data_IF_854683903149
#
_entry.id   IF_854683903149
#
_cell.length_a   1.000
_cell.length_b   1.000
_cell.length_c   1.000
_cell.angle_alpha   90.00
_cell.angle_beta   90.00
_cell.angle_gamma   90.00
#
_symmetry.space_group_name_H-M   'P 1'
#
loop_
_entity.id
_entity.type
_entity.pdbx_description
1 polymer ?
#
# COMPACT_ATOMS: atom_id res chain seq x y z
N UNK A 1 9.45 3.32 -11.69
CA UNK A 1 8.89 1.89 -11.32
C UNK A 1 7.29 2.00 -10.59
N UNK A 2 6.61 0.75 -10.39
CA UNK A 2 5.43 0.94 -9.91
C UNK A 2 5.61 0.30 -8.27
N UNK A 3 4.91 1.50 -7.63
CA UNK A 3 5.15 1.03 -6.27
C UNK A 3 4.31 -0.19 -6.49
N UNK A 4 4.62 -1.41 -5.88
CA UNK A 4 3.84 -2.80 -5.80
C UNK A 4 3.17 -2.40 -4.38
N UNK A 5 2.15 -3.45 -4.50
CA UNK A 5 1.34 -3.19 -3.02
C UNK A 5 2.44 -3.81 -1.87
N UNK A 6 2.17 -3.75 -0.76
CA UNK A 6 2.72 -4.34 0.22
C UNK A 6 1.43 -4.95 0.33
N UNK A 7 1.11 -6.58 0.58
CA UNK A 7 0.19 -7.84 0.93
C UNK A 7 0.61 -7.96 1.57
N UNK A 8 -0.54 -7.79 2.76
CA UNK A 8 -0.78 -8.78 3.78
C UNK A 8 -1.68 -10.02 3.66
N UNK A 9 -1.62 -11.17 4.30
CA UNK A 9 -1.85 -12.22 4.12
C UNK A 9 -2.73 -12.67 5.37
N UNK A 10 -3.98 -12.90 5.25
CA UNK A 10 -4.77 -13.47 6.50
C UNK A 10 -5.03 -15.20 5.67
N UNK A 11 -4.65 -16.09 6.39
CA UNK A 11 -4.70 -17.21 6.40
C UNK A 11 -5.30 -18.40 7.51
N UNK A 12 -6.38 -18.92 7.20
CA UNK A 12 -7.15 -19.99 7.92
C UNK A 12 -6.21 -21.40 7.83
N UNK A 13 -5.56 -22.36 8.65
CA UNK A 13 -5.58 -23.61 8.33
C UNK A 13 -4.00 -23.90 7.79
N UNK A 14 -3.24 -24.59 7.57
CA UNK A 14 -1.80 -24.66 7.43
C UNK A 14 -1.31 -25.51 6.63
N UNK A 15 -2.15 -25.93 5.50
CA UNK A 15 -1.50 -26.22 4.26
C UNK A 15 -0.98 -25.59 3.20
N UNK A 16 -0.16 -25.79 2.53
CA UNK A 16 0.59 -25.06 1.78
C UNK A 16 0.47 -24.22 0.40
N UNK A 17 0.70 -23.01 0.40
CA UNK A 17 0.34 -21.65 0.00
C UNK A 17 -0.71 -22.08 -1.55
N UNK A 18 -0.05 -22.85 -1.72
CA UNK A 18 -0.26 -23.11 -3.26
C UNK A 18 -1.45 -23.95 -3.56
N UNK A 19 -1.95 -24.40 -2.48
CA UNK A 19 -2.94 -25.14 -2.12
C UNK A 19 -4.07 -24.34 -1.23
N UNK A 20 -4.08 -23.16 -1.22
CA UNK A 20 -4.85 -22.17 -0.57
C UNK A 20 -5.92 -21.59 -1.64
N UNK A 21 -7.36 -21.14 -1.57
CA UNK A 21 -7.92 -20.46 -2.12
C UNK A 21 -8.19 -19.14 -1.48
N UNK A 22 -8.17 -17.62 -2.59
CA UNK A 22 -8.66 -17.08 -2.08
C UNK A 22 -9.93 -16.86 -1.92
N UNK A 23 -10.18 -16.16 -0.60
CA UNK A 23 -11.66 -15.75 -0.06
C UNK A 23 -12.02 -14.60 0.03
N UNK A 24 -11.38 -13.81 0.21
CA UNK A 24 -11.54 -12.15 -0.29
C UNK A 24 -10.25 -11.04 -0.40
N UNK A 25 -10.61 -10.30 -1.27
CA UNK A 25 -9.78 -9.07 -1.08
C UNK A 25 -10.04 -8.03 -0.77
N UNK A 26 -9.36 -7.11 -0.01
CA UNK A 26 -9.83 -6.05 0.85
C UNK A 26 -9.39 -4.55 0.14
N UNK A 27 -9.87 -3.65 -0.11
CA UNK A 27 -9.63 -2.64 -0.71
C UNK A 27 -8.39 -2.10 -0.16
N UNK A 28 -7.49 -1.38 -1.39
CA UNK A 28 -6.15 -1.24 -0.95
C UNK A 28 -5.84 0.40 0.31
N UNK A 29 -5.11 0.60 1.31
CA UNK A 29 -4.95 1.65 1.94
C UNK A 29 -3.80 2.13 2.12
N UNK A 30 -3.78 3.64 1.40
CA UNK A 30 -2.92 4.12 0.99
C UNK A 30 -2.35 5.22 2.47
N UNK A 31 -0.79 4.74 2.55
CA UNK A 31 -0.26 5.99 3.89
C UNK A 31 0.34 7.15 2.62
N UNK A 32 -0.23 8.09 2.86
CA UNK A 32 0.51 9.52 2.19
C UNK A 32 1.24 10.23 3.26
N UNK A 33 2.58 10.85 2.67
CA UNK A 33 3.36 12.12 3.34
C UNK A 33 3.08 12.93 2.71
N UNK A 34 3.31 14.36 3.16
CA UNK A 34 3.44 15.55 2.55
C UNK A 34 5.13 15.34 2.73
N UNK A 35 5.52 15.78 1.39
CA UNK A 35 6.98 16.27 0.98
C UNK A 35 7.07 18.05 0.87
N UNK A 36 7.87 18.60 1.39
CA UNK A 36 8.18 19.90 1.15
C UNK A 36 8.83 19.65 -0.37
N UNK A 37 8.75 20.58 -1.21
CA UNK A 37 9.20 21.10 -2.67
C UNK A 37 9.21 23.10 -3.03
N UNK A 38 11.14 22.82 -2.32
CA UNK A 38 11.20 24.12 -2.94
C UNK A 38 11.21 24.59 -4.45
N UNK A 39 10.51 26.02 -4.28
CA UNK A 39 9.98 26.36 -5.54
C UNK A 39 10.47 28.51 -5.13
N UNK A 40 11.25 28.58 -6.16
CA UNK A 40 11.15 30.07 -6.83
C UNK A 40 9.30 30.86 -7.10
N UNK A 41 9.13 31.64 -6.05
CA UNK A 41 7.94 32.49 -5.98
C UNK A 41 8.24 33.71 -6.44
N UNK A 42 7.37 34.75 -6.24
CA UNK A 42 7.49 36.25 -6.92
C UNK A 42 8.12 36.90 -5.49
N UNK A 43 8.04 35.72 -4.22
CA UNK A 43 8.35 37.05 -3.09
C UNK A 43 9.72 35.68 -2.94
N UNK A 44 10.53 35.22 -3.29
CA UNK A 44 11.95 34.52 -2.96
C UNK A 44 11.94 33.25 -3.12
N UNK A 45 12.66 32.47 -2.16
CA UNK A 45 11.96 30.85 -2.01
C UNK A 45 10.78 30.44 -0.95
N UNK A 46 9.70 29.66 -1.96
CA UNK A 46 8.86 29.57 -1.13
C UNK A 46 9.19 28.06 -1.33
N UNK A 47 7.50 27.35 -0.68
CA UNK A 47 7.58 25.30 -0.71
C UNK A 47 6.22 25.25 -0.81
N UNK A 48 5.69 24.20 -1.33
CA UNK A 48 4.74 23.25 -1.72
C UNK A 48 4.66 22.00 -0.70
N UNK A 49 3.38 22.06 -0.21
CA UNK A 49 3.21 20.52 0.47
C UNK A 49 2.47 19.30 -0.45
N UNK A 50 3.12 18.78 -0.94
CA UNK A 50 2.58 17.48 -2.23
C UNK A 50 2.34 16.37 -1.48
N UNK A 51 1.38 16.05 -0.95
CA UNK A 51 0.64 14.39 -0.71
C UNK A 51 1.63 13.78 -1.24
N UNK A 52 2.18 12.52 -1.35
CA UNK A 52 2.49 11.56 -1.84
C UNK A 52 2.48 10.08 -0.66
N UNK A 53 2.47 9.12 -1.93
CA UNK A 53 1.87 7.77 -1.85
C UNK A 53 3.13 7.15 -1.03
N UNK A 54 3.47 6.84 0.12
CA UNK A 54 4.76 6.41 0.35
C UNK A 54 4.51 5.04 0.71
N UNK A 55 3.25 4.47 1.04
CA UNK A 55 3.13 3.11 1.05
C UNK A 55 1.49 2.73 0.60
N UNK A 56 1.31 1.52 -0.25
CA UNK A 56 -0.06 0.98 -0.33
C UNK A 56 0.04 -0.47 0.03
N UNK A 57 -0.81 -0.72 1.15
CA UNK A 57 -1.21 -1.91 1.49
C UNK A 57 -2.50 -2.69 1.05
N UNK A 58 -2.32 -3.52 0.99
CA UNK A 58 -3.18 -4.82 0.21
C UNK A 58 -3.27 -5.97 1.44
N UNK A 59 -4.56 -6.44 1.79
CA UNK A 59 -5.40 -7.70 2.43
C UNK A 59 -5.71 -8.50 1.65
N UNK A 60 -4.82 -9.73 1.49
CA UNK A 60 -5.85 -10.60 0.61
C UNK A 60 -5.88 -12.01 2.24
N UNK A 61 -7.63 -12.89 1.92
CA UNK A 61 -7.52 -13.54 2.60
C UNK A 61 -7.82 -15.16 2.43
N UNK A 62 -7.04 -15.79 2.59
CA UNK A 62 -6.78 -17.31 2.33
C UNK A 62 -7.59 -18.74 2.84
N UNK A 63 -8.02 -19.46 2.73
CA UNK A 63 -8.29 -20.81 3.29
C UNK A 63 -7.38 -21.71 2.95
N UNK A 64 -6.98 -22.23 3.72
CA UNK A 64 -5.91 -23.33 3.88
C UNK A 64 -6.19 -24.74 4.63
N UNK A 65 -7.69 -24.87 4.57
CA UNK A 65 -7.97 -26.29 5.61
C UNK A 65 -7.87 -27.40 4.70
N UNK A 66 -7.73 -27.20 3.24
CA UNK A 66 -7.51 -28.66 2.59
C UNK A 66 -6.49 -29.23 2.53
#
# INVERSE_FOLDING_TARGET
EAEGFHVNVDRIGNAPLDQCTVTSVRNPQDQTRFIRVERFGKNGKEFDLIPVVVRRTITVSLDCSG
#
